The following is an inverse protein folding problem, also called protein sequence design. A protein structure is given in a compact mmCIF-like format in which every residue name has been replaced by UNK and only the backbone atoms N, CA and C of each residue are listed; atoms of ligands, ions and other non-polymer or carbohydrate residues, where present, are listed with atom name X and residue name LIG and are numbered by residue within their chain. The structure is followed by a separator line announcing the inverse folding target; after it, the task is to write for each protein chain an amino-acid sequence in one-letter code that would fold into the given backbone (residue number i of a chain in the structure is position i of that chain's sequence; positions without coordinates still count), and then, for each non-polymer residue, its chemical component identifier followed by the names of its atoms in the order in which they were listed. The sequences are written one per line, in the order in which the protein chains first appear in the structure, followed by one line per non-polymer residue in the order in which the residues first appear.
data_IF_761445059518
#
_entry.id   IF_761445059518
#
_cell.length_a   1.000
_cell.length_b   1.000
_cell.length_c   1.000
_cell.angle_alpha   90.00
_cell.angle_beta   90.00
_cell.angle_gamma   90.00
#
_symmetry.space_group_name_H-M   'P 1'
#
loop_
_entity.id
_entity.type
_entity.pdbx_description
1 polymer ?
#
# COMPACT_ATOMS: atom_id res chain seq x y z
N UNK A 1 -12.68 -5.07 0.57
CA UNK A 1 -11.00 -5.77 -0.27
C UNK A 1 -10.40 -5.99 0.94
N UNK A 2 -9.80 -7.46 0.85
CA UNK A 2 -8.85 -7.51 2.05
C UNK A 2 -7.43 -7.85 1.17
N UNK A 3 -6.31 -6.88 1.53
CA UNK A 3 -5.08 -6.92 1.41
C UNK A 3 -4.70 -8.57 2.12
N UNK A 4 -3.25 -9.15 1.52
CA UNK A 4 -2.73 -10.30 2.23
C UNK A 4 -1.71 -9.54 3.92
N UNK A 5 -1.60 -8.04 4.01
CA UNK A 5 -1.07 -7.51 5.12
C UNK A 5 -1.32 -5.79 4.90
N UNK A 6 -2.67 -5.69 5.58
CA UNK A 6 -2.82 -4.14 5.93
C UNK A 6 -1.76 -3.36 6.99
N UNK A 7 -1.40 -2.59 7.08
CA UNK A 7 -0.43 -2.01 8.30
C UNK A 7 -0.42 -0.63 7.68
N UNK A 8 -0.05 0.01 9.19
CA UNK A 8 0.30 1.39 9.45
C UNK A 8 1.45 1.43 9.80
N UNK A 9 2.66 2.02 9.15
CA UNK A 9 3.55 2.71 9.05
C UNK A 9 4.01 4.04 8.95
N UNK A 10 4.60 4.73 9.96
CA UNK A 10 5.27 6.11 10.28
C UNK A 10 3.65 6.91 10.05
N UNK A 11 2.16 6.73 10.13
CA UNK A 11 1.06 7.10 9.90
C UNK A 11 0.67 7.72 8.08
N UNK A 12 1.02 6.00 7.88
CA UNK A 12 0.99 6.61 6.22
C UNK A 12 0.33 4.55 6.36
N UNK A 13 -0.86 4.58 5.40
CA UNK A 13 -1.47 3.06 5.45
C UNK A 13 -0.64 2.91 4.30
N UNK A 14 -0.44 1.33 4.47
CA UNK A 14 0.27 0.26 3.41
C UNK A 14 -0.48 -0.79 2.64
N UNK A 15 -1.12 -0.96 1.77
CA UNK A 15 -1.96 -2.40 1.31
C UNK A 15 -0.55 -3.04 0.74
N UNK A 16 -0.43 -4.19 1.66
CA UNK A 16 0.72 -5.36 1.22
C UNK A 16 0.14 -6.57 0.72
N UNK A 17 1.36 -7.30 -0.35
CA UNK A 17 0.65 -8.48 -1.15
C UNK A 17 1.81 -9.28 -1.41
N UNK A 18 1.84 -10.28 -1.09
CA UNK A 18 2.68 -11.41 -0.94
C UNK A 18 2.13 -12.02 -1.71
N UNK A 19 3.07 -12.15 -3.30
CA UNK A 19 2.98 -13.39 -4.31
C UNK A 19 4.29 -14.40 -4.45
N UNK A 20 3.67 -15.51 -4.76
CA UNK A 20 4.47 -16.28 -5.10
C UNK A 20 5.00 -16.91 -6.55
N UNK A 21 3.95 -16.01 -7.47
CA UNK A 21 4.56 -16.00 -8.86
C UNK A 21 4.69 -14.64 -9.13
N UNK A 22 5.12 -14.62 -10.66
CA UNK A 22 5.09 -13.06 -11.30
C UNK A 22 4.11 -13.14 -12.28
N UNK A 23 3.60 -11.88 -12.21
CA UNK A 23 2.18 -11.82 -12.57
C UNK A 23 2.28 -11.04 -14.16
N UNK A 24 1.58 -11.75 -14.87
CA UNK A 24 1.29 -10.71 -16.25
C UNK A 24 0.94 -9.79 -16.18
N UNK A 25 1.31 -8.66 -16.85
CA UNK A 25 0.73 -7.49 -16.56
C UNK A 25 -0.71 -7.33 -16.80
N UNK A 26 -1.47 -8.19 -17.41
CA UNK A 26 -2.70 -7.91 -17.23
C UNK A 26 -3.24 -8.29 -15.96
N UNK A 27 -2.92 -9.20 -15.09
CA UNK A 27 -3.03 -9.30 -13.88
C UNK A 27 -2.79 -8.49 -13.15
N UNK A 28 -1.94 -8.04 -13.11
CA UNK A 28 -1.17 -6.84 -11.97
C UNK A 28 -1.94 -5.21 -12.45
N UNK A 29 -2.26 -4.92 -14.03
CA UNK A 29 -2.96 -3.79 -13.78
C UNK A 29 -4.88 -4.45 -13.34
N UNK A 30 -5.14 -5.37 -13.51
CA UNK A 30 -6.07 -5.70 -12.50
C UNK A 30 -6.36 -5.56 -10.72
N UNK A 31 -5.26 -5.91 -10.57
CA UNK A 31 -4.99 -6.18 -9.40
C UNK A 31 -4.68 -4.36 -8.50
N UNK A 32 -3.80 -3.40 -9.68
CA UNK A 32 -3.73 -2.22 -9.34
C UNK A 32 -5.19 -1.38 -9.45
N UNK A 33 -5.84 -1.18 -10.40
CA UNK A 33 -7.03 -1.05 -10.35
C UNK A 33 -8.14 -1.49 -9.48
N UNK A 34 -8.57 -2.55 -8.49
CA UNK A 34 -8.74 -3.04 -7.64
C UNK A 34 -8.51 -2.38 -6.29
N UNK A 35 -7.30 -2.00 -6.39
CA UNK A 35 -6.80 -1.00 -4.80
C UNK A 35 -7.06 0.23 -4.67
N UNK A 36 -6.84 0.44 -6.70
CA UNK A 36 -7.23 2.37 -6.70
C UNK A 36 -8.53 2.17 -6.31
N UNK A 37 -9.42 1.57 -6.79
CA UNK A 37 -11.06 1.34 -6.18
C UNK A 37 -11.43 1.80 -5.21
N UNK A 38 -11.08 0.35 -4.57
CA UNK A 38 -10.84 0.02 -2.86
C UNK A 38 -9.97 1.57 -1.73
N UNK A 39 -9.47 2.21 -2.59
CA UNK A 39 -8.98 3.47 -1.88
C UNK A 39 -9.81 4.57 -2.13
N UNK A 40 -10.05 5.02 -3.09
CA UNK A 40 -10.97 6.04 -3.91
C UNK A 40 -12.47 5.85 -3.19
N UNK A 41 -12.48 4.36 -2.73
CA UNK A 41 -14.36 4.34 -2.30
C UNK A 41 -14.26 4.83 -0.29
N UNK A 42 -13.14 4.76 -0.14
CA UNK A 42 -12.64 4.95 1.45
C UNK A 42 -13.61 3.87 2.41
N UNK A 43 -13.47 2.64 1.94
CA UNK A 43 -14.21 1.74 2.80
C UNK A 43 -12.69 0.67 3.72
N UNK A 44 -11.41 1.23 3.06
CA UNK A 44 -10.64 0.82 3.78
C UNK A 44 -10.37 1.78 5.08
N UNK A 45 -11.23 2.61 5.91
CA UNK A 45 -11.36 3.19 6.69
C UNK A 45 -11.80 2.67 7.62
N UNK A 46 -12.94 1.92 7.48
CA UNK A 46 -13.89 1.07 8.35
C UNK A 46 -13.04 0.20 8.66
N UNK A 47 -11.80 -0.46 7.96
CA UNK A 47 -11.19 -1.88 8.44
C UNK A 47 -10.87 -1.46 10.45
N UNK A 48 -10.85 -2.64 10.64
CA UNK A 48 -10.48 -2.63 12.21
C UNK A 48 -9.03 -2.35 12.27
N UNK A 49 -8.08 -2.12 11.47
CA UNK A 49 -6.75 -1.49 11.82
C UNK A 49 -6.75 0.09 11.86
N UNK A 50 -7.88 0.62 11.24
CA UNK A 50 -7.82 2.04 10.85
C UNK A 50 -8.68 3.00 11.97
N UNK A 51 -9.72 2.37 12.75
CA UNK A 51 -10.28 2.74 14.35
C UNK A 51 -9.67 3.84 15.32
N UNK A 52 -8.72 3.52 14.68
CA UNK A 52 -7.84 4.43 15.67
C UNK A 52 -6.82 5.70 14.74
N UNK A 53 -7.29 5.78 13.73
CA UNK A 53 -6.60 6.83 12.89
C UNK A 53 -8.09 7.87 12.20
N UNK A 54 -7.66 9.12 13.42
CA UNK A 54 -8.84 10.09 12.78
C UNK A 54 -8.17 10.98 11.70
N UNK A 55 -8.80 10.55 10.86
CA UNK A 55 -8.65 11.66 9.53
C UNK A 55 -7.76 12.14 9.25
N UNK A 56 -7.09 11.78 7.90
CA UNK A 56 -5.86 12.56 7.29
C UNK A 56 -6.14 12.45 5.78
N UNK A 57 -6.17 13.27 4.98
CA UNK A 57 -6.21 13.77 3.30
C UNK A 57 -5.33 12.99 2.99
N UNK A 58 -5.21 11.63 2.44
CA UNK A 58 -4.34 10.75 1.42
C UNK A 58 -4.86 11.11 0.29
N UNK A 59 -3.87 12.09 -0.45
CA UNK A 59 -4.39 12.15 -1.86
C UNK A 59 -3.80 11.89 -2.99
N UNK A 60 -2.57 11.02 -2.99
CA UNK A 60 -2.23 10.55 -3.86
C UNK A 60 -1.21 8.87 -3.34
N UNK A 61 -2.47 7.88 -4.49
CA UNK A 61 -2.05 6.53 -4.33
C UNK A 61 -0.39 5.99 -5.05
N UNK A 62 0.08 5.28 -4.51
CA UNK A 62 1.68 4.92 -5.09
C UNK A 62 1.30 3.81 -5.31
N UNK A 63 2.12 3.02 -6.18
CA UNK A 63 2.32 1.30 -6.46
C UNK A 63 3.78 1.00 -6.51
N UNK A 64 4.20 0.23 -5.88
CA UNK A 64 6.05 -0.33 -5.78
C UNK A 64 5.80 -2.20 -5.64
N UNK A 65 6.68 -2.00 -6.60
CA UNK A 65 6.62 -3.40 -7.13
C UNK A 65 8.12 -3.89 -6.54
N UNK A 66 8.38 -4.75 -5.63
CA UNK A 66 9.42 -4.97 -5.23
C UNK A 66 9.49 -6.60 -5.34
N UNK A 67 10.65 -7.01 -6.02
CA UNK A 67 11.20 -8.60 -6.12
C UNK A 67 11.43 -9.02 -4.81
N UNK A 68 12.29 -8.68 -4.32
CA UNK A 68 12.70 -9.21 -2.25
C UNK A 68 12.49 -7.95 -1.43
N UNK A 69 12.62 -8.84 -0.18
CA UNK A 69 13.03 -7.96 1.17
C UNK A 69 14.20 -7.05 1.17
N UNK A 70 15.18 -7.34 0.48
CA UNK A 70 16.26 -6.26 0.89
C UNK A 70 15.79 -5.23 -0.06
N UNK A 71 15.37 -5.36 -1.37
CA UNK A 71 14.49 -3.98 -2.13
C UNK A 71 13.45 -3.21 -1.56
N UNK A 72 13.06 -4.13 -0.78
CA UNK A 72 11.72 -3.13 0.04
C UNK A 72 12.38 -2.57 1.10
N UNK A 73 13.06 -2.98 1.96
CA UNK A 73 14.03 -2.30 3.25
C UNK A 73 14.81 -1.16 2.51
N UNK A 74 15.32 -0.99 1.31
CA UNK A 74 16.41 -0.05 0.66
C UNK A 74 15.52 0.86 -0.06
N UNK A 75 13.73 0.40 -0.36
CA UNK A 75 13.32 1.84 -0.98
C UNK A 75 12.24 2.10 -0.12
N UNK A 76 11.94 1.30 1.19
CA UNK A 76 11.21 2.06 2.48
C UNK A 76 12.36 2.94 3.11
N UNK A 77 13.73 2.70 3.44
CA UNK A 77 14.24 3.72 3.58
C UNK A 77 14.81 5.03 2.81
N UNK A 78 14.86 4.57 1.23
CA UNK A 78 15.03 5.76 0.98
C UNK A 78 13.98 6.98 1.23
N UNK A 79 12.80 6.23 1.00
CA UNK A 79 11.73 7.16 0.81
C UNK A 79 11.50 8.55 2.02
N UNK A 80 11.85 8.01 3.28
CA UNK A 80 12.50 8.44 4.62
C UNK A 80 13.06 9.29 5.09
N UNK A 81 14.15 9.14 3.55
CA UNK A 81 15.19 10.21 3.47
C UNK A 81 14.90 11.30 2.76
N UNK A 82 14.09 11.48 2.21
CA UNK A 82 13.50 12.05 1.21
C UNK A 82 12.29 13.20 1.81
N UNK A 83 11.82 12.70 3.19
CA UNK A 83 10.46 12.89 3.83
C UNK A 83 10.89 13.42 5.09
N UNK A 84 12.48 13.81 5.15
CA UNK A 84 13.10 14.63 6.81
C UNK A 84 12.17 15.62 6.38
N UNK A 85 11.11 16.32 7.02
CA UNK A 85 10.88 17.82 7.66
C UNK A 85 12.18 18.26 8.78
#
# INVERSE_FOLDING_TARGET
MEPDIFMIWKRAPFFLEIQRSIYSEKVMNEKVNRYVSYYMSNEWQNSHATARLKSFPYSNVQFFQVQDIKQFLTFASKIYRNMSF
#
